data_IF_215700250651
#
_entry.id   IF_215700250651
#
_cell.length_a   1.000
_cell.length_b   1.000
_cell.length_c   1.000
_cell.angle_alpha   90.00
_cell.angle_beta   90.00
_cell.angle_gamma   90.00
#
_symmetry.space_group_name_H-M   'P 1'
#
loop_
_entity.id
_entity.type
_entity.pdbx_description
1 polymer ?
#
# COMPACT_ATOMS: atom_id res chain seq x y z
N UNK A 1 -11.39 4.35 -9.53
CA UNK A 1 -10.66 2.97 -8.61
C UNK A 1 -11.80 3.96 -7.49
N UNK A 2 -12.30 3.12 -6.92
CA UNK A 2 -12.61 3.78 -5.38
C UNK A 2 -12.10 2.78 -4.44
N UNK A 3 -11.59 4.25 -3.60
CA UNK A 3 -11.07 3.63 -2.24
C UNK A 3 -11.07 4.11 -1.17
N UNK A 4 -11.17 3.45 0.18
CA UNK A 4 -11.26 3.67 1.56
C UNK A 4 -9.95 4.59 2.42
N UNK A 5 -10.32 5.37 2.93
CA UNK A 5 -9.37 5.88 3.96
C UNK A 5 -9.56 5.21 5.41
N UNK A 6 -8.97 4.45 5.54
CA UNK A 6 -8.79 3.55 6.99
C UNK A 6 -7.80 4.29 8.02
N UNK A 7 -8.61 4.38 9.94
CA UNK A 7 -8.21 4.90 10.55
C UNK A 7 -8.25 3.67 11.64
N UNK A 8 -6.60 2.84 11.88
CA UNK A 8 -6.55 1.58 12.70
C UNK A 8 -5.87 2.01 13.69
N UNK A 9 -6.24 2.02 15.01
CA UNK A 9 -5.69 1.99 16.02
C UNK A 9 -5.08 0.44 16.68
N UNK A 10 -3.94 0.40 16.48
CA UNK A 10 -2.67 -0.95 17.35
C UNK A 10 -2.45 -0.66 18.74
N UNK A 11 -2.39 -1.74 19.69
CA UNK A 11 -2.03 -1.77 20.73
C UNK A 11 -0.41 -2.43 20.63
N UNK A 12 0.63 -0.76 20.92
CA UNK A 12 1.92 -1.43 20.50
C UNK A 12 2.51 -2.42 20.75
N UNK A 13 2.42 -2.56 22.51
CA UNK A 13 2.46 -3.83 23.04
C UNK A 13 2.29 -4.98 22.55
N UNK A 14 1.34 -5.56 21.75
CA UNK A 14 1.09 -6.64 21.32
C UNK A 14 0.50 -6.92 19.90
N UNK A 15 0.75 -5.61 19.40
CA UNK A 15 0.90 -5.42 17.85
C UNK A 15 -1.12 -5.70 17.49
N UNK A 16 -2.06 -5.92 18.08
CA UNK A 16 -3.13 -6.43 17.83
C UNK A 16 -4.10 -5.14 17.53
N UNK A 17 -5.22 -5.12 16.96
CA UNK A 17 -5.77 -4.17 16.27
C UNK A 17 -6.74 -3.89 17.91
N UNK A 18 -7.18 -2.69 17.93
CA UNK A 18 -8.07 -2.39 19.21
C UNK A 18 -9.15 -1.62 18.36
N UNK A 19 -8.95 -0.86 16.97
CA UNK A 19 -10.11 -0.24 16.19
C UNK A 19 -9.79 -0.15 14.76
N UNK A 20 -11.05 -0.10 14.36
CA UNK A 20 -10.89 -0.09 12.78
C UNK A 20 -12.11 0.69 12.47
N UNK A 21 -11.68 1.83 11.72
CA UNK A 21 -12.61 3.22 11.25
C UNK A 21 -12.66 3.10 9.21
N UNK A 22 -13.22 2.74 9.19
CA UNK A 22 -13.02 4.02 7.63
C UNK A 22 -13.94 5.83 7.80
N UNK A 23 -13.12 6.12 7.63
CA UNK A 23 -12.99 7.91 7.63
C UNK A 23 -13.63 8.36 6.48
N UNK A 24 -13.76 8.05 4.89
CA UNK A 24 -14.10 8.23 3.71
C UNK A 24 -13.87 7.54 2.83
N UNK A 25 -14.72 7.37 2.26
CA UNK A 25 -14.81 6.58 0.66
C UNK A 25 -14.85 7.85 -0.53
N UNK A 26 -13.71 7.61 -1.32
CA UNK A 26 -13.27 8.23 -2.32
C UNK A 26 -13.35 7.91 -3.85
N UNK A 27 -13.38 8.52 -4.81
CA UNK A 27 -13.14 7.93 -6.54
C UNK A 27 -12.07 9.04 -6.68
N UNK A 28 -10.87 7.93 -7.29
CA UNK A 28 -9.42 7.80 -7.35
C UNK A 28 -9.05 7.59 -9.11
N UNK A 29 -7.88 8.68 -9.77
CA UNK A 29 -7.42 7.83 -10.63
C UNK A 29 -6.75 7.03 -10.55
N UNK A 30 -6.12 5.70 -11.18
CA UNK A 30 -5.87 4.52 -10.46
C UNK A 30 -4.07 4.41 -10.61
N UNK A 31 -3.45 4.88 -11.65
CA UNK A 31 -2.82 5.61 -12.24
C UNK A 31 -1.80 6.56 -10.91
N UNK A 32 -2.41 7.84 -10.71
CA UNK A 32 -2.11 8.78 -9.97
C UNK A 32 -1.45 7.80 -8.27
N UNK A 33 -3.05 7.47 -8.44
CA UNK A 33 -2.58 6.69 -6.77
C UNK A 33 -1.37 5.68 -6.41
N UNK A 34 -1.39 4.46 -7.29
CA UNK A 34 0.18 3.68 -7.58
C UNK A 34 1.43 4.38 -7.91
N UNK A 35 1.31 5.29 -8.75
CA UNK A 35 2.73 6.35 -9.00
C UNK A 35 3.72 6.35 -7.74
N UNK A 36 3.26 7.00 -6.40
CA UNK A 36 4.33 7.08 -5.55
C UNK A 36 4.82 6.17 -5.47
N UNK A 37 4.20 4.23 -5.61
CA UNK A 37 4.51 3.00 -5.55
C UNK A 37 5.83 2.57 -6.11
N UNK A 38 5.49 3.06 -7.41
CA UNK A 38 6.29 2.99 -8.47
C UNK A 38 7.19 3.43 -8.71
N UNK A 39 7.35 5.17 -7.78
CA UNK A 39 8.63 5.69 -7.77
C UNK A 39 9.67 5.39 -6.96
N UNK A 40 9.10 4.79 -5.74
CA UNK A 40 9.67 4.00 -4.64
C UNK A 40 10.09 2.77 -4.65
N UNK A 41 9.57 2.12 -5.40
CA UNK A 41 9.80 0.71 -5.17
C UNK A 41 9.89 0.06 -6.47
N UNK A 42 9.47 1.09 -7.81
CA UNK A 42 9.17 0.45 -8.91
C UNK A 42 11.20 -0.48 -9.43
N UNK A 43 12.04 0.04 -8.86
CA UNK A 43 13.59 0.11 -9.91
C UNK A 43 13.87 -1.30 -8.63
N UNK A 44 13.49 -0.98 -7.73
CA UNK A 44 14.12 -2.76 -6.70
C UNK A 44 13.43 -3.70 -7.38
N UNK A 45 11.86 -3.37 -7.57
CA UNK A 45 10.81 -4.99 -7.94
C UNK A 45 11.75 -5.07 -9.24
N UNK A 46 11.99 -4.41 -10.31
CA UNK A 46 11.96 -4.64 -11.39
C UNK A 46 13.70 -5.54 -11.36
N UNK A 47 14.44 -4.92 -10.66
CA UNK A 47 15.64 -5.47 -10.27
C UNK A 47 15.82 -7.19 -9.40
N UNK A 48 14.45 -7.12 -8.73
CA UNK A 48 14.01 -8.66 -8.17
C UNK A 48 13.40 -9.40 -9.28
N UNK A 49 12.94 -8.90 -10.05
CA UNK A 49 12.56 -9.63 -11.39
C UNK A 49 13.18 -9.98 -12.39
N UNK A 50 14.18 -9.25 -12.63
CA UNK A 50 15.25 -9.35 -13.57
C UNK A 50 15.97 -10.65 -12.82
N UNK A 51 16.68 -10.71 -11.70
CA UNK A 51 17.37 -11.64 -11.06
C UNK A 51 16.69 -12.59 -10.63
N UNK A 52 15.17 -12.75 -10.59
CA UNK A 52 14.42 -14.49 -10.72
C UNK A 52 14.12 -14.72 -12.00
N UNK A 53 14.50 -14.48 -13.26
CA UNK A 53 14.28 -14.91 -14.36
C UNK A 53 15.81 -16.10 -14.90
N UNK A 54 16.68 -14.94 -14.12
CA UNK A 54 17.66 -15.49 -14.31
C UNK A 54 18.75 -17.27 -13.71
N UNK A 55 17.62 -18.11 -12.57
CA UNK A 55 17.78 -19.02 -12.23
C UNK A 55 17.00 -19.93 -13.08
#
# INVERSE_FOLDING_TARGET
MQIEVLSVTICRHTGKELKREIKEVREVDEDEFYRPLVEVFGDAFLEHCKNSKEA
#
